data_IF_729248572753
#
_entry.id   IF_729248572753
#
_cell.length_a   1.000
_cell.length_b   1.000
_cell.length_c   1.000
_cell.angle_alpha   90.00
_cell.angle_beta   90.00
_cell.angle_gamma   90.00
#
_symmetry.space_group_name_H-M   'P 1'
#
loop_
_entity.id
_entity.type
_entity.pdbx_description
1 polymer ?
#
# COMPACT_ATOMS: atom_id res chain seq x y z
N UNK A 1 16.77 -2.35 15.62
CA UNK A 1 15.91 -3.08 16.15
C UNK A 1 15.61 -4.09 15.36
N UNK A 2 14.88 -5.17 16.00
CA UNK A 2 14.93 -6.69 15.48
C UNK A 2 13.65 -6.24 14.72
N UNK A 3 12.81 -6.95 14.32
CA UNK A 3 11.18 -6.86 13.74
C UNK A 3 10.33 -7.34 14.86
N UNK A 4 10.81 -8.45 15.72
CA UNK A 4 9.97 -8.45 16.70
C UNK A 4 9.84 -7.84 17.89
N UNK A 5 11.07 -6.93 18.02
CA UNK A 5 10.89 -5.84 19.02
C UNK A 5 10.20 -4.62 18.09
N UNK A 6 9.75 -4.17 17.17
CA UNK A 6 8.79 -3.84 16.37
C UNK A 6 7.52 -3.78 16.71
N UNK A 7 6.93 -4.88 16.19
CA UNK A 7 6.10 -5.53 16.99
C UNK A 7 5.62 -5.45 17.76
N UNK A 8 6.53 -5.78 19.17
CA UNK A 8 6.19 -5.58 20.22
C UNK A 8 5.74 -3.91 21.09
N UNK A 9 7.16 -3.11 20.22
CA UNK A 9 6.95 -1.87 20.85
C UNK A 9 5.74 -1.24 20.39
N UNK A 10 5.01 -1.70 18.67
CA UNK A 10 3.71 -0.86 18.17
C UNK A 10 2.53 -1.23 18.44
N UNK A 11 2.81 -2.66 19.29
CA UNK A 11 1.63 -3.58 19.61
C UNK A 11 1.23 -2.79 21.22
N UNK A 12 1.97 -2.12 21.63
CA UNK A 12 1.95 -1.78 23.29
C UNK A 12 1.87 -0.42 23.04
N UNK A 13 2.31 0.72 21.65
CA UNK A 13 1.69 1.94 21.56
C UNK A 13 0.58 1.97 20.98
N UNK A 14 0.27 1.15 19.98
CA UNK A 14 -1.63 1.16 19.42
C UNK A 14 -2.39 -0.14 20.03
N UNK A 15 -2.98 -0.35 20.78
CA UNK A 15 -3.42 -1.71 21.27
C UNK A 15 -4.58 -1.37 20.67
N UNK A 16 -5.43 -0.63 19.91
CA UNK A 16 -6.16 -1.00 19.19
C UNK A 16 -5.71 -1.30 18.19
N UNK A 17 -5.18 -1.81 17.30
CA UNK A 17 -4.87 -2.24 15.96
C UNK A 17 -4.72 -3.53 15.75
N UNK A 18 -5.54 -4.29 15.11
CA UNK A 18 -5.45 -5.83 14.52
C UNK A 18 -3.79 -6.33 14.11
N UNK A 19 -3.74 -7.57 14.70
CA UNK A 19 -2.18 -7.91 14.53
C UNK A 19 -1.66 -8.26 12.86
N UNK A 20 -2.63 -8.12 12.23
CA UNK A 20 -2.20 -8.01 10.64
C UNK A 20 -1.91 -6.47 10.33
N UNK A 21 -2.56 -5.51 10.88
CA UNK A 21 -1.87 -4.31 11.00
C UNK A 21 -0.46 -4.11 11.25
N UNK A 22 -0.41 -4.34 12.61
CA UNK A 22 1.44 -4.76 13.04
C UNK A 22 2.12 -4.78 12.14
N UNK A 23 1.52 -5.93 11.58
CA UNK A 23 2.70 -6.50 10.66
C UNK A 23 3.23 -5.76 9.53
N UNK A 24 2.00 -5.31 8.81
CA UNK A 24 2.07 -4.51 7.54
C UNK A 24 2.56 -3.37 8.08
N UNK A 25 2.57 -2.32 9.33
CA UNK A 25 3.55 -1.26 9.27
C UNK A 25 4.77 -1.64 9.81
N UNK A 26 4.82 -2.92 10.33
CA UNK A 26 6.72 -3.59 10.63
C UNK A 26 7.14 -3.64 9.13
N UNK A 27 6.73 -3.86 7.99
CA UNK A 27 7.42 -4.10 6.74
C UNK A 27 7.26 -2.74 6.27
N UNK A 28 6.66 -1.73 6.10
CA UNK A 28 6.50 -0.56 5.58
C UNK A 28 7.26 0.56 6.13
N UNK A 29 7.53 0.27 7.60
CA UNK A 29 8.84 1.02 8.26
C UNK A 29 10.25 0.77 8.05
N UNK A 30 10.41 -0.93 8.29
CA UNK A 30 11.54 -1.54 7.59
C UNK A 30 12.23 -1.33 6.62
N UNK A 31 10.95 -1.08 5.52
CA UNK A 31 11.36 -0.35 4.10
C UNK A 31 11.54 0.91 3.50
N UNK A 32 11.04 1.64 4.30
CA UNK A 32 11.25 3.18 4.84
C UNK A 32 12.35 3.91 5.39
N UNK A 33 13.35 3.10 6.03
CA UNK A 33 13.89 3.16 6.72
C UNK A 33 15.42 2.45 6.35
N UNK A 34 16.72 3.17 6.20
CA UNK A 34 17.66 2.27 5.71
C UNK A 34 18.28 1.80 6.68
N UNK A 35 18.24 2.26 8.51
CA UNK A 35 18.51 1.46 9.37
C UNK A 35 17.34 1.17 10.55
N UNK A 36 17.39 0.51 11.02
CA UNK A 36 16.28 -0.27 11.95
C UNK A 36 16.98 0.61 13.53
N UNK A 37 18.17 1.41 13.81
CA UNK A 37 18.04 1.96 14.45
C UNK A 37 17.66 2.98 14.53
N UNK A 38 17.21 3.50 13.92
CA UNK A 38 16.55 5.11 13.67
C UNK A 38 14.99 4.99 14.31
N UNK A 39 14.48 3.57 14.16
CA UNK A 39 13.19 3.08 14.60
C UNK A 39 13.51 3.01 16.01
N UNK A 40 14.54 2.92 16.77
CA UNK A 40 14.51 3.05 18.49
C UNK A 40 14.00 4.49 18.69
N UNK A 41 13.67 5.23 18.20
CA UNK A 41 12.84 6.38 18.79
C UNK A 41 11.77 6.69 18.85
N UNK A 42 10.94 6.64 19.57
CA UNK A 42 9.40 6.92 20.05
C UNK A 42 8.54 8.02 18.66
N UNK A 43 9.40 8.94 18.67
CA UNK A 43 8.79 9.68 17.83
C UNK A 43 8.84 9.47 16.26
N UNK A 44 10.22 9.16 16.38
CA UNK A 44 10.61 8.99 15.11
C UNK A 44 9.32 7.87 14.61
N UNK A 45 9.74 6.47 15.29
CA UNK A 45 8.46 5.50 14.72
C UNK A 45 7.35 6.58 14.79
N UNK A 46 6.39 7.28 15.45
CA UNK A 46 5.18 7.73 15.10
C UNK A 46 5.39 8.74 14.02
N UNK A 47 6.02 9.10 14.17
CA UNK A 47 6.54 10.07 12.49
C UNK A 47 6.35 8.94 11.09
N UNK A 48 7.53 8.28 11.44
CA UNK A 48 7.86 7.50 10.14
C UNK A 48 6.21 6.42 9.37
N UNK A 49 5.33 5.96 10.85
CA UNK A 49 4.10 5.63 11.09
C UNK A 49 3.09 6.53 10.52
N UNK A 50 2.72 7.58 10.44
CA UNK A 50 1.73 8.71 9.85
C UNK A 50 2.04 8.74 8.66
N UNK A 51 3.20 9.17 7.93
CA UNK A 51 4.14 8.87 6.60
C UNK A 51 3.42 7.51 5.75
N UNK A 52 3.65 6.74 6.55
CA UNK A 52 3.66 5.62 5.85
C UNK A 52 2.25 5.29 5.93
N UNK A 53 1.51 5.24 6.89
CA UNK A 53 0.00 5.10 6.70
C UNK A 53 -0.72 6.36 5.66
N UNK A 54 -0.61 7.18 5.66
CA UNK A 54 -0.84 8.67 4.68
C UNK A 54 -0.21 8.09 3.48
N UNK A 55 0.77 7.56 2.90
CA UNK A 55 1.30 7.44 1.54
C UNK A 55 0.27 6.10 1.33
N UNK A 56 0.32 5.10 1.99
CA UNK A 56 -0.76 3.64 1.89
C UNK A 56 -1.94 4.14 1.58
N UNK A 57 -2.69 5.21 2.40
CA UNK A 57 -3.95 5.01 1.92
C UNK A 57 -3.92 6.04 0.77
N UNK A 58 -3.24 7.37 0.25
CA UNK A 58 -2.83 7.40 -0.96
C UNK A 58 -2.90 6.68 -2.17
N UNK A 59 -1.83 5.37 -1.85
CA UNK A 59 -1.60 4.94 -3.02
C UNK A 59 -3.08 4.11 -3.05
N UNK A 60 -3.98 3.61 -2.68
CA UNK A 60 -5.03 2.89 -2.38
C UNK A 60 -6.32 4.19 -3.14
N UNK A 61 -6.25 4.63 -2.82
CA UNK A 61 -7.33 5.88 -2.99
C UNK A 61 -6.74 5.86 -4.70
N UNK A 62 -5.53 6.14 -4.96
CA UNK A 62 -5.31 6.45 -6.41
C UNK A 62 -5.76 5.36 -7.03
N UNK A 63 -4.97 4.13 -6.77
CA UNK A 63 -5.64 3.08 -7.33
C UNK A 63 -6.83 2.98 -7.98
N UNK A 64 -7.71 3.60 -6.75
CA UNK A 64 -8.95 2.99 -6.81
C UNK A 64 -9.82 4.10 -8.32
N UNK A 65 -9.13 5.12 -7.99
CA UNK A 65 -9.51 6.36 -9.18
C UNK A 65 -8.81 5.67 -10.60
N UNK A 66 -7.98 5.28 -10.57
CA UNK A 66 -7.53 4.31 -12.36
C UNK A 66 -8.41 3.84 -12.11
N UNK A 67 -8.75 2.32 -11.06
CA UNK A 67 -9.69 1.48 -12.04
C UNK A 67 -11.16 2.42 -12.79
N UNK A 68 -11.64 3.45 -11.78
CA UNK A 68 -12.98 4.01 -12.44
C UNK A 68 -13.03 4.50 -13.47
N UNK A 69 -11.54 5.15 -13.76
CA UNK A 69 -11.31 5.90 -14.85
C UNK A 69 -11.02 5.17 -16.15
N UNK A 70 -10.29 3.79 -16.12
CA UNK A 70 -10.52 2.68 -16.78
C UNK A 70 -11.59 1.83 -17.70
N UNK A 71 -12.71 2.05 -16.21
CA UNK A 71 -14.24 1.36 -16.78
C UNK A 71 -14.94 2.58 -17.67
N UNK A 72 -14.81 3.63 -17.09
CA UNK A 72 -15.41 4.93 -17.87
C UNK A 72 -14.52 4.85 -19.27
N UNK A 73 -13.04 4.78 -19.51
CA UNK A 73 -12.64 4.50 -20.93
C UNK A 73 -13.25 3.43 -21.48
N UNK A 74 -13.80 1.77 -21.25
CA UNK A 74 -14.57 1.40 -21.53
C UNK A 74 -16.22 1.35 -22.23
N UNK A 75 -16.71 2.30 -21.39
CA UNK A 75 -18.04 2.78 -21.40
C UNK A 75 -18.70 2.96 -22.38
N UNK A 76 -18.12 4.43 -23.21
CA UNK A 76 -18.89 5.60 -23.88
C UNK A 76 -18.72 5.49 -25.08
N UNK A 77 -17.46 5.53 -25.74
CA UNK A 77 -16.68 6.14 -27.42
C UNK A 77 -15.77 5.01 -28.09
N UNK A 78 -15.81 5.24 -29.39
CA UNK A 78 -14.81 4.09 -29.86
C UNK A 78 -13.57 4.62 -29.47
N UNK A 79 -12.99 4.89 -28.66
CA UNK A 79 -11.64 4.90 -28.43
C UNK A 79 -10.55 3.75 -29.45
N UNK A 80 -9.90 4.51 -30.50
CA UNK A 80 -9.09 3.78 -31.13
C UNK A 80 -7.70 2.84 -30.49
N UNK A 81 -7.77 2.66 -29.27
CA UNK A 81 -6.49 1.36 -29.05
C UNK A 81 -6.59 0.19 -29.72
N UNK A 82 -5.22 0.00 -29.80
CA UNK A 82 -5.38 -1.30 -30.43
C UNK A 82 -5.18 -2.38 -29.61
N UNK A 83 -5.72 -3.26 -29.82
CA UNK A 83 -6.35 -4.22 -28.67
C UNK A 83 -4.79 -4.29 -28.09
N UNK A 84 -3.40 -4.82 -28.29
CA UNK A 84 -2.37 -5.04 -27.49
C UNK A 84 -2.25 -3.77 -26.27
N UNK A 85 -2.61 -2.55 -26.90
CA UNK A 85 -2.11 -1.60 -26.09
C UNK A 85 -3.29 -1.36 -24.63
N UNK A 86 -4.84 -2.01 -24.75
CA UNK A 86 -5.53 -1.47 -23.83
C UNK A 86 -4.75 -2.81 -22.94
N UNK A 87 -4.74 -4.17 -23.03
CA UNK A 87 -4.08 -5.51 -22.35
C UNK A 87 -2.85 -4.86 -21.73
N UNK A 88 -2.37 -4.17 -22.42
CA UNK A 88 -0.88 -3.91 -22.14
C UNK A 88 -0.83 -2.97 -20.84
N UNK A 89 -2.34 -2.01 -20.77
CA UNK A 89 -2.01 -0.56 -20.02
C UNK A 89 -3.10 -1.47 -18.80
N UNK A 90 -3.98 -2.37 -18.86
CA UNK A 90 -4.73 -3.28 -18.18
C UNK A 90 -4.04 -4.15 -17.37
N UNK A 91 -2.91 -4.84 -17.59
CA UNK A 91 -2.06 -5.52 -16.97
C UNK A 91 -0.65 -4.91 -16.24
N UNK A 92 -0.81 -3.83 -16.66
CA UNK A 92 0.39 -2.80 -16.27
C UNK A 92 -0.28 -2.49 -14.87
N UNK A 93 -1.60 -2.02 -14.92
CA UNK A 93 -2.31 -0.99 -13.83
C UNK A 93 -2.56 -2.45 -13.06
N UNK A 94 -3.32 -4.02 -13.19
CA UNK A 94 -3.56 -5.03 -12.76
C UNK A 94 -2.30 -5.68 -11.40
N UNK A 95 -0.79 -5.57 -12.75
CA UNK A 95 0.28 -6.12 -11.42
C UNK A 95 0.47 -5.51 -10.74
N UNK A 96 0.38 -3.36 -10.89
CA UNK A 96 0.85 -2.47 -9.73
C UNK A 96 -0.44 -3.39 -8.47
N UNK A 97 -1.61 -3.94 -8.96
CA UNK A 97 -2.81 -3.79 -8.03
C UNK A 97 -1.89 -4.75 -6.82
N UNK A 98 -1.86 -5.82 -7.62
CA UNK A 98 -1.38 -7.20 -7.30
C UNK A 98 -0.63 -6.64 -6.17
N UNK A 99 0.41 -5.97 -6.39
CA UNK A 99 1.41 -5.85 -5.21
C UNK A 99 0.98 -4.85 -4.32
N UNK A 100 0.05 -4.03 -4.69
CA UNK A 100 -0.99 -3.23 -3.44
C UNK A 100 -1.58 -3.96 -2.67
N UNK A 101 -2.58 -5.07 -3.42
CA UNK A 101 -2.97 -6.37 -2.37
C UNK A 101 -2.29 -7.37 -1.32
N UNK A 102 -1.06 -7.16 -1.75
CA UNK A 102 -0.28 -8.05 -0.89
C UNK A 102 -0.07 -7.47 0.41
N UNK A 103 0.02 -5.90 0.41
CA UNK A 103 -0.01 -4.74 1.48
C UNK A 103 -0.88 -4.41 1.82
N UNK A 104 -2.24 -4.43 1.54
CA UNK A 104 -3.44 -4.17 1.77
C UNK A 104 -4.28 -5.39 2.22
N UNK A 105 -4.28 -6.60 1.85
CA UNK A 105 -5.26 -7.50 1.90
C UNK A 105 -6.57 -7.05 1.43
N UNK A 106 -6.82 -6.16 0.93
CA UNK A 106 -8.23 -6.25 0.20
C UNK A 106 -8.10 -6.70 -1.23
N UNK A 107 -8.61 -7.26 -1.66
CA UNK A 107 -8.71 -8.16 -3.45
C UNK A 107 -9.15 -6.82 -4.24
N UNK A 108 -8.13 -5.75 -4.83
CA UNK A 108 -7.98 -4.46 -6.01
C UNK A 108 -9.03 -5.05 -6.98
N UNK A 109 -9.38 -5.94 -7.29
CA UNK A 109 -9.86 -6.60 -8.45
C UNK A 109 -10.50 -7.86 -8.36
N UNK A 110 -11.69 -8.04 -8.41
CA UNK A 110 -13.04 -9.03 -8.77
C UNK A 110 -13.56 -8.82 -9.99
#
# INVERSE_FOLDING_TARGET
MKCHELAEHLSRERPDLPAIEIARLCLILLNAEDSAEQLADSQKRMAAWQHASFRFEAATDQYAAVVDELDQLFGDEPIQFRPDQLWTLLRAVKVQSQMLELYTNEMALA
#
